data_IF_351687715896
#
_entry.id   IF_351687715896
#
_cell.length_a   1.000
_cell.length_b   1.000
_cell.length_c   1.000
_cell.angle_alpha   90.00
_cell.angle_beta   90.00
_cell.angle_gamma   90.00
#
_symmetry.space_group_name_H-M   'P 1'
#
loop_
_entity.id
_entity.type
_entity.pdbx_description
1 polymer ?
#
# COMPACT_ATOMS: atom_id res chain seq x y z
N UNK A 1 -24.33 -3.34 15.66
CA UNK A 1 -23.73 -1.83 16.05
C UNK A 1 -22.04 -2.04 15.07
N UNK A 2 -21.68 -1.10 14.49
CA UNK A 2 -20.72 -0.52 13.77
C UNK A 2 -19.16 -1.17 14.55
N UNK A 3 -18.37 -1.66 14.20
CA UNK A 3 -17.06 -2.00 15.43
C UNK A 3 -16.03 -0.80 15.03
N UNK A 4 -16.02 -0.45 14.12
CA UNK A 4 -15.09 0.51 13.51
C UNK A 4 -15.63 2.08 14.00
N UNK A 5 -15.07 3.20 13.32
CA UNK A 5 -15.45 4.75 12.69
C UNK A 5 -16.37 4.25 12.14
N UNK A 6 -17.32 5.38 12.07
CA UNK A 6 -18.73 5.56 11.44
C UNK A 6 -18.62 6.48 10.13
N UNK A 7 -19.05 6.27 9.32
CA UNK A 7 -19.04 6.76 7.91
C UNK A 7 -20.37 7.64 8.15
N UNK A 8 -20.16 8.84 8.36
CA UNK A 8 -21.19 10.36 9.28
C UNK A 8 -22.60 10.19 7.97
N UNK A 9 -21.76 10.10 6.19
CA UNK A 9 -22.96 10.72 5.46
C UNK A 9 -23.90 9.66 5.20
N UNK A 10 -23.44 7.73 5.56
CA UNK A 10 -24.77 6.83 5.71
C UNK A 10 -24.80 6.19 6.54
N UNK A 11 -26.34 5.03 6.38
CA UNK A 11 -26.03 4.32 7.60
C UNK A 11 -24.92 2.97 7.78
N UNK A 12 -24.63 2.40 8.91
CA UNK A 12 -23.40 2.04 9.02
C UNK A 12 -24.05 0.34 9.31
N UNK A 13 -23.43 -0.26 8.47
CA UNK A 13 -24.10 -1.39 8.35
C UNK A 13 -23.48 -2.65 9.54
N UNK A 14 -24.56 -3.24 10.08
CA UNK A 14 -24.26 -4.13 11.14
C UNK A 14 -23.99 -5.26 10.86
N UNK A 15 -22.26 -5.63 11.08
CA UNK A 15 -21.44 -6.87 10.30
C UNK A 15 -21.59 -8.02 11.44
N UNK A 16 -22.27 -7.83 12.65
CA UNK A 16 -22.50 -8.82 14.02
C UNK A 16 -23.78 -9.69 13.43
N UNK A 17 -24.27 -9.05 12.66
CA UNK A 17 -25.53 -9.78 12.20
C UNK A 17 -25.61 -10.69 11.19
N UNK A 18 -25.60 -12.49 11.43
CA UNK A 18 -25.28 -13.21 10.73
C UNK A 18 -26.01 -12.87 9.12
N UNK A 19 -27.47 -12.60 9.06
CA UNK A 19 -28.15 -12.32 7.89
C UNK A 19 -27.24 -10.97 7.20
N UNK A 20 -26.84 -10.32 7.53
CA UNK A 20 -26.21 -9.51 6.98
C UNK A 20 -24.62 -10.10 6.38
N UNK A 21 -24.46 -11.13 6.90
CA UNK A 21 -22.83 -11.53 6.26
C UNK A 21 -23.22 -12.67 5.30
N UNK A 22 -24.15 -13.45 5.49
CA UNK A 22 -24.88 -14.12 4.25
C UNK A 22 -25.27 -13.75 3.45
N UNK A 23 -26.10 -12.48 3.28
CA UNK A 23 -26.34 -11.63 2.03
C UNK A 23 -25.18 -10.95 1.77
N UNK A 24 -24.36 -10.74 2.10
CA UNK A 24 -22.65 -10.07 1.57
C UNK A 24 -22.34 -11.14 0.77
N UNK A 25 -22.07 -12.42 1.41
CA UNK A 25 -21.20 -13.37 1.09
C UNK A 25 -21.88 -14.31 -0.62
N UNK A 26 -23.40 -14.11 -0.65
CA UNK A 26 -24.12 -14.03 -1.49
C UNK A 26 -24.19 -13.62 -2.56
N UNK A 27 -23.92 -11.90 -2.40
CA UNK A 27 -24.08 -10.92 -3.79
C UNK A 27 -22.25 -11.08 -4.13
N UNK A 28 -21.39 -11.18 -3.39
CA UNK A 28 -19.71 -11.66 -3.47
C UNK A 28 -19.74 -12.88 -4.66
N UNK A 29 -20.30 -14.00 -4.23
CA UNK A 29 -20.31 -14.96 -4.96
C UNK A 29 -20.94 -14.62 -6.36
N UNK A 30 -21.87 -13.70 -6.56
CA UNK A 30 -22.86 -13.40 -7.53
C UNK A 30 -21.70 -12.73 -8.49
N UNK A 31 -21.21 -11.75 -8.06
CA UNK A 31 -20.19 -11.02 -8.61
C UNK A 31 -18.67 -11.97 -9.08
N UNK A 32 -18.62 -13.07 -8.26
CA UNK A 32 -17.53 -13.40 -9.04
C UNK A 32 -18.07 -15.05 -9.95
N UNK A 33 -19.15 -15.43 -10.17
CA UNK A 33 -19.63 -16.35 -11.05
C UNK A 33 -20.93 -15.96 -11.77
N UNK A 34 -21.10 -14.94 -12.04
CA UNK A 34 -22.12 -14.55 -13.01
C UNK A 34 -21.28 -13.41 -13.69
N UNK A 35 -21.23 -12.45 -12.90
CA UNK A 35 -20.26 -11.23 -13.81
C UNK A 35 -18.44 -11.34 -14.28
N UNK A 36 -17.94 -11.97 -13.34
CA UNK A 36 -16.21 -12.42 -13.25
C UNK A 36 -15.57 -12.14 -12.11
N UNK A 37 -15.68 -11.45 -11.46
CA UNK A 37 -14.51 -10.70 -10.43
C UNK A 37 -13.86 -11.94 -9.72
N UNK A 38 -12.62 -11.51 -10.04
CA UNK A 38 -11.36 -12.22 -9.18
C UNK A 38 -10.95 -11.94 -7.78
N UNK A 39 -11.50 -10.86 -7.76
CA UNK A 39 -10.79 -10.70 -5.93
C UNK A 39 -11.50 -9.18 -5.36
N UNK A 40 -11.20 -8.70 -4.45
CA UNK A 40 -11.83 -7.66 -3.78
C UNK A 40 -11.00 -6.61 -3.34
N UNK A 41 -11.20 -5.85 -3.50
CA UNK A 41 -10.50 -4.18 -2.57
C UNK A 41 -11.57 -4.05 -1.70
N UNK A 42 -11.22 -3.90 -0.33
CA UNK A 42 -12.11 -3.68 0.82
C UNK A 42 -12.60 -2.23 1.20
N UNK A 43 -13.27 -1.59 0.72
CA UNK A 43 -13.58 -0.26 0.84
C UNK A 43 -13.54 -0.08 2.34
N UNK A 44 -13.24 0.93 2.54
CA UNK A 44 -13.02 1.74 4.38
C UNK A 44 -12.86 1.02 4.94
N UNK A 45 -11.78 0.04 5.05
CA UNK A 45 -11.87 -1.05 6.17
C UNK A 45 -11.38 -1.21 7.79
N UNK A 46 -11.47 -0.12 7.91
CA UNK A 46 -11.11 0.50 9.38
C UNK A 46 -12.59 1.07 10.37
N UNK A 47 -14.24 0.92 9.00
CA UNK A 47 -15.33 0.87 9.60
C UNK A 47 -15.78 -0.34 10.06
N UNK A 48 -15.00 -1.13 9.84
CA UNK A 48 -15.42 -2.66 10.55
C UNK A 48 -14.30 -3.22 10.71
N UNK A 49 -14.55 -4.57 12.11
CA UNK A 49 -13.47 -5.56 12.20
C UNK A 49 -13.38 -6.28 11.08
N UNK A 50 -12.00 -6.62 11.27
CA UNK A 50 -11.36 -7.54 10.21
C UNK A 50 -11.39 -8.93 10.30
N UNK A 51 -11.97 -9.44 11.38
CA UNK A 51 -12.42 -11.02 11.29
C UNK A 51 -13.68 -10.76 10.25
N UNK A 52 -14.69 -9.88 10.08
CA UNK A 52 -15.80 -10.10 9.41
C UNK A 52 -15.22 -10.02 7.95
N UNK A 53 -14.14 -9.53 7.39
CA UNK A 53 -13.44 -9.43 6.06
C UNK A 53 -12.89 -10.76 5.77
N UNK A 54 -12.32 -11.13 7.33
CA UNK A 54 -11.77 -12.63 6.95
C UNK A 54 -13.16 -13.79 6.71
N UNK A 55 -13.67 -13.47 7.12
CA UNK A 55 -15.39 -14.32 6.79
C UNK A 55 -15.62 -14.41 5.12
N UNK A 56 -15.29 -12.95 4.58
CA UNK A 56 -16.52 -12.84 3.34
C UNK A 56 -15.24 -13.51 2.59
N UNK A 57 -14.04 -12.98 2.53
CA UNK A 57 -12.82 -13.25 1.60
C UNK A 57 -13.03 -15.12 1.92
N UNK A 58 -12.81 -15.76 2.65
CA UNK A 58 -12.53 -17.12 3.28
C UNK A 58 -14.52 -17.97 2.15
N UNK A 59 -15.31 -17.33 2.80
CA UNK A 59 -16.21 -17.98 1.92
C UNK A 59 -16.48 -17.39 0.44
N UNK A 60 -15.90 -16.64 0.14
CA UNK A 60 -15.81 -16.19 -1.70
C UNK A 60 -14.47 -17.00 -2.53
N UNK A 61 -13.19 -17.17 -1.47
CA UNK A 61 -12.12 -17.30 -2.15
C UNK A 61 -11.90 -16.97 -2.98
N UNK A 62 -11.61 -15.32 -3.34
CA UNK A 62 -10.81 -14.44 -4.32
C UNK A 62 -9.50 -14.84 -4.53
N UNK A 63 -9.04 -14.34 -5.80
CA UNK A 63 -7.90 -14.97 -6.21
C UNK A 63 -7.00 -13.55 -5.39
N UNK A 64 -6.92 -12.64 -5.13
CA UNK A 64 -6.54 -11.23 -4.59
C UNK A 64 -7.67 -11.05 -3.60
N UNK A 65 -7.52 -10.46 -2.38
CA UNK A 65 -8.01 -9.68 -1.30
C UNK A 65 -7.25 -8.32 -0.17
N UNK A 66 -7.51 -7.11 -0.66
CA UNK A 66 -6.71 -6.24 0.01
C UNK A 66 -8.23 -5.12 0.48
N UNK A 67 -7.39 -4.66 1.76
CA UNK A 67 -8.34 -3.30 2.40
C UNK A 67 -7.63 -2.47 2.20
N UNK A 68 -8.39 -1.20 1.93
CA UNK A 68 -8.17 0.21 2.28
C UNK A 68 -8.19 0.58 4.42
N UNK A 69 -7.15 0.04 4.75
CA UNK A 69 -7.03 0.26 6.23
C UNK A 69 -6.43 1.36 6.23
N UNK A 70 -6.94 2.74 5.89
CA UNK A 70 -6.11 4.36 6.25
C UNK A 70 -6.55 4.83 7.09
N UNK A 71 -5.69 4.74 8.22
CA UNK A 71 -5.46 5.01 9.89
C UNK A 71 -4.67 6.48 9.52
N UNK A 72 -4.50 7.65 10.92
CA UNK A 72 -4.02 8.40 11.20
C UNK A 72 -2.32 7.89 11.57
N UNK A 73 -1.42 8.33 10.21
CA UNK A 73 0.13 8.30 10.41
C UNK A 73 0.22 9.09 12.09
N UNK A 74 1.90 8.57 12.47
CA UNK A 74 2.35 9.41 13.92
C UNK A 74 2.96 10.83 13.30
N UNK A 75 2.90 11.66 13.87
CA UNK A 75 3.49 12.78 13.75
C UNK A 75 4.41 13.62 14.81
N UNK A 76 5.10 14.66 14.79
CA UNK A 76 5.64 15.01 15.80
C UNK A 76 6.50 16.24 15.40
N UNK A 77 6.34 17.52 16.16
CA UNK A 77 7.09 19.11 16.21
C UNK A 77 6.37 19.06 14.76
N UNK A 78 5.57 18.64 14.39
CA UNK A 78 4.61 19.62 13.17
C UNK A 78 4.66 18.76 11.68
N UNK A 79 5.66 17.54 11.58
CA UNK A 79 6.02 17.18 10.38
C UNK A 79 5.83 15.18 10.94
N UNK A 80 6.12 14.62 9.83
CA UNK A 80 5.55 13.03 10.10
C UNK A 80 7.14 12.77 11.03
N UNK A 81 6.42 11.86 11.62
CA UNK A 81 7.90 11.06 12.67
C UNK A 81 8.50 10.26 11.71
N UNK A 82 9.46 10.28 11.94
CA UNK A 82 10.60 9.25 11.85
C UNK A 82 10.08 7.75 12.01
N UNK A 83 9.84 7.37 12.85
CA UNK A 83 9.19 6.11 13.46
C UNK A 83 8.04 5.96 13.73
N UNK A 84 7.50 5.28 12.11
CA UNK A 84 6.09 4.93 12.07
C UNK A 84 5.80 3.54 12.09
N UNK A 85 5.97 2.59 13.01
CA UNK A 85 6.27 1.59 13.92
C UNK A 85 4.59 0.89 14.04
N UNK A 86 4.28 1.85 15.14
CA UNK A 86 2.95 1.73 15.45
C UNK A 86 1.54 1.90 14.11
N UNK A 87 1.91 2.68 13.42
CA UNK A 87 1.40 2.56 11.95
C UNK A 87 1.21 1.46 11.09
N UNK A 88 2.76 0.68 10.68
CA UNK A 88 2.67 -0.05 9.88
C UNK A 88 2.14 -1.39 10.95
N UNK A 89 2.47 -1.82 12.50
CA UNK A 89 1.92 -2.54 13.13
C UNK A 89 0.12 -2.86 12.90
N UNK A 90 -0.43 -1.61 13.04
CA UNK A 90 -1.91 -1.12 13.15
C UNK A 90 -2.46 -1.96 11.49
N UNK A 91 -1.62 -1.67 10.61
CA UNK A 91 -1.90 -2.31 9.14
C UNK A 91 -2.02 -3.63 9.24
N UNK A 92 -0.53 -4.54 9.91
CA UNK A 92 -0.42 -5.59 10.33
C UNK A 92 -1.92 -6.12 10.84
N UNK A 93 -1.63 -5.71 11.42
CA UNK A 93 -2.73 -6.22 12.59
C UNK A 93 -4.32 -6.71 12.30
N UNK A 94 -4.68 -5.70 11.19
CA UNK A 94 -5.63 -5.78 10.52
C UNK A 94 -5.95 -6.77 9.60
N UNK A 95 -4.74 -7.04 8.73
CA UNK A 95 -4.03 -8.03 7.73
C UNK A 95 -4.15 -9.49 8.98
N UNK A 96 -3.87 -9.75 10.15
CA UNK A 96 -3.85 -10.88 11.02
C UNK A 96 -4.91 -10.92 11.11
N UNK A 97 -6.30 -10.01 11.47
CA UNK A 97 -7.47 -10.13 11.94
C UNK A 97 -8.53 -10.52 10.79
N UNK A 98 -8.30 -11.04 9.62
CA UNK A 98 -8.82 -11.36 8.31
C UNK A 98 -8.11 -12.74 8.82
N UNK A 99 -7.41 -13.60 9.76
CA UNK A 99 -7.05 -14.82 9.17
C UNK A 99 -5.63 -14.64 8.26
N UNK A 100 -4.88 -13.85 7.83
CA UNK A 100 -4.12 -13.58 7.17
C UNK A 100 -4.49 -13.99 5.78
N UNK A 101 -5.88 -13.28 5.63
CA UNK A 101 -6.38 -13.88 4.21
C UNK A 101 -6.64 -12.39 3.32
N UNK A 102 -6.35 -11.19 3.73
CA UNK A 102 -6.36 -10.41 2.85
C UNK A 102 -4.78 -9.25 3.39
N UNK A 103 -3.94 -8.46 2.44
CA UNK A 103 -3.27 -7.66 2.49
C UNK A 103 -3.93 -6.31 2.55
N UNK A 104 -3.19 -5.31 2.98
CA UNK A 104 -3.71 -4.20 3.08
C UNK A 104 -2.97 -3.15 1.90
N UNK A 105 -3.34 -1.77 1.81
CA UNK A 105 -2.45 -0.95 0.93
C UNK A 105 -1.38 -0.15 2.40
N UNK A 106 -0.46 -0.40 1.87
CA UNK A 106 0.64 0.15 2.76
C UNK A 106 0.58 1.63 2.46
N UNK A 107 -0.02 2.50 3.65
CA UNK A 107 -0.11 4.11 3.60
C UNK A 107 0.88 4.65 4.17
N UNK A 108 1.48 3.37 4.95
CA UNK A 108 2.93 3.76 5.79
C UNK A 108 4.06 4.02 5.30
N UNK A 109 3.85 3.57 3.80
CA UNK A 109 5.09 3.42 2.72
C UNK A 109 4.69 4.80 2.06
N UNK A 110 3.49 5.03 1.52
CA UNK A 110 3.18 5.96 1.23
C UNK A 110 3.35 7.19 1.94
N UNK A 111 3.16 7.44 2.82
CA UNK A 111 3.40 8.47 3.66
C UNK A 111 4.85 9.00 3.76
N UNK A 112 5.70 8.13 4.22
CA UNK A 112 6.60 8.21 4.35
C UNK A 112 7.61 8.27 2.85
N UNK A 113 7.40 7.55 2.16
CA UNK A 113 7.95 7.85 0.56
C UNK A 113 7.48 9.39 0.19
N UNK A 114 6.90 9.41 0.26
CA UNK A 114 5.76 11.33 0.25
C UNK A 114 6.95 12.39 0.99
N UNK A 115 7.38 11.93 2.09
CA UNK A 115 8.03 13.17 2.90
C UNK A 115 9.18 13.05 2.45
N UNK A 116 9.86 11.92 2.27
CA UNK A 116 11.07 11.58 1.89
C UNK A 116 11.74 12.18 0.49
N UNK A 117 10.77 12.57 0.07
CA UNK A 117 10.96 13.05 -1.82
C UNK A 117 10.65 14.46 -1.33
N UNK A 118 9.53 14.64 -0.73
CA UNK A 118 9.62 15.93 -1.03
C UNK A 118 10.51 17.60 0.06
N UNK A 119 11.18 16.66 0.60
CA UNK A 119 11.67 17.65 1.55
C UNK A 119 13.50 16.75 1.27
N UNK A 120 13.88 15.66 -0.15
CA UNK A 120 14.91 15.41 0.29
C UNK A 120 15.58 14.73 1.69
N UNK A 121 14.29 14.11 2.58
CA UNK A 121 14.96 13.14 3.55
C UNK A 121 14.69 11.39 3.27
N UNK A 122 15.56 11.48 2.48
CA UNK A 122 15.70 10.05 1.86
C UNK A 122 16.67 9.11 3.26
N UNK A 123 17.06 9.82 4.09
CA UNK A 123 17.25 9.37 5.10
C UNK A 123 16.16 8.34 5.74
N UNK A 124 15.01 8.74 5.78
CA UNK A 124 13.51 8.02 6.25
C UNK A 124 13.61 6.71 5.64
N UNK A 125 13.94 6.39 4.10
CA UNK A 125 13.62 5.28 3.70
C UNK A 125 14.42 3.88 4.06
N UNK A 126 15.20 4.15 5.19
CA UNK A 126 15.48 2.94 6.35
C UNK A 126 15.07 3.86 7.21
N UNK A 127 14.33 1.98 8.09
CA UNK A 127 14.18 2.17 9.54
C UNK A 127 15.10 1.78 10.60
N UNK A 128 15.27 1.62 11.93
CA UNK A 128 16.41 1.37 13.09
C UNK A 128 16.93 0.37 12.76
N UNK A 129 16.27 -0.67 12.13
CA UNK A 129 17.04 -2.29 12.15
C UNK A 129 17.67 -2.49 10.44
N UNK A 130 17.37 -1.50 9.44
CA UNK A 130 18.38 -1.84 7.92
C UNK A 130 17.40 -1.75 6.86
N UNK A 131 15.76 -2.01 7.33
CA UNK A 131 14.83 -2.49 6.39
C UNK A 131 13.86 -1.02 6.05
N UNK A 132 12.71 -1.45 4.59
CA UNK A 132 12.23 -0.38 4.51
C UNK A 132 10.85 0.04 5.68
N UNK A 133 11.03 1.18 5.91
CA UNK A 133 10.23 1.79 7.21
C UNK A 133 8.86 1.29 6.65
N UNK A 134 7.67 1.28 5.85
CA UNK A 134 6.61 1.11 5.61
C UNK A 134 6.19 -0.40 6.57
N UNK A 135 4.88 -1.00 5.33
CA UNK A 135 4.48 -2.53 6.17
C UNK A 135 5.51 -3.05 5.04
N UNK A 136 5.46 -2.80 3.76
CA UNK A 136 6.82 -3.67 2.88
C UNK A 136 7.81 -4.54 3.70
N UNK A 137 8.49 -3.36 4.37
CA UNK A 137 9.82 -4.16 5.45
C UNK A 137 8.94 -4.97 7.12
N UNK A 138 8.15 -4.96 6.81
CA UNK A 138 7.19 -5.53 7.93
C UNK A 138 6.62 -6.81 7.82
N UNK A 139 5.95 -6.87 6.77
CA UNK A 139 5.15 -7.78 6.19
C UNK A 139 5.08 -7.74 4.21
N UNK A 140 5.85 -8.26 3.50
CA UNK A 140 5.80 -7.77 2.35
C UNK A 140 4.64 -8.41 1.55
N UNK A 141 4.74 -9.88 1.97
CA UNK A 141 3.15 -10.55 1.16
C UNK A 141 1.87 -9.60 1.81
N UNK A 142 1.85 -8.85 2.90
CA UNK A 142 0.79 -8.23 2.82
C UNK A 142 0.42 -6.46 2.76
N UNK A 143 1.19 -6.15 2.20
CA UNK A 143 1.92 -4.57 1.84
C UNK A 143 1.68 -4.54 -0.02
N UNK A 144 0.23 -3.95 -0.61
CA UNK A 144 0.00 -3.68 -1.50
C UNK A 144 0.95 -1.75 -1.70
N UNK A 145 2.01 -1.28 -2.11
CA UNK A 145 2.36 -0.31 -2.45
C UNK A 145 1.60 0.45 -3.31
N UNK A 146 1.76 1.66 -3.07
CA UNK A 146 1.18 2.54 -4.06
C UNK A 146 1.35 4.06 -4.07
N UNK A 147 1.67 4.92 -5.32
CA UNK A 147 1.92 6.37 -5.15
C UNK A 147 0.58 7.48 -5.00
N UNK A 148 -0.18 6.82 -5.65
CA UNK A 148 -1.78 7.98 -5.55
C UNK A 148 -3.03 6.74 -5.77
N UNK A 149 -3.96 6.83 -5.09
CA UNK A 149 -5.43 6.63 -5.77
C UNK A 149 -6.20 7.80 -6.01
N UNK A 150 -7.16 7.41 -5.99
CA UNK A 150 -8.62 8.42 -6.33
C UNK A 150 -9.30 9.55 -5.33
N UNK A 151 -8.27 9.02 -3.92
CA UNK A 151 -9.12 10.08 -2.50
C UNK A 151 -7.46 10.31 -2.86
N UNK A 152 -6.39 10.52 -2.57
CA UNK A 152 -4.65 10.73 -2.07
C UNK A 152 -4.37 11.92 -3.65
N UNK A 153 -4.51 11.15 -4.50
CA UNK A 153 -4.83 11.98 -6.14
C UNK A 153 -5.83 12.22 -6.76
N UNK A 154 -5.69 12.69 -8.05
CA UNK A 154 -6.45 12.77 -8.73
C UNK A 154 -7.71 14.06 -8.67
N UNK A 155 -9.06 14.16 -8.94
CA UNK A 155 -9.48 15.58 -8.37
C UNK A 155 -9.60 15.86 -7.19
N UNK A 156 -9.63 14.66 -6.46
CA UNK A 156 -9.70 15.17 -4.74
C UNK A 156 -8.42 15.32 -4.31
N UNK A 157 -7.42 14.79 -4.61
CA UNK A 157 -6.25 15.96 -3.70
C UNK A 157 -6.15 15.94 -2.56
N UNK A 158 -6.25 14.51 -1.59
CA UNK A 158 -6.78 14.93 -0.27
C UNK A 158 -5.05 14.88 -0.03
N UNK A 159 -4.28 14.09 -0.41
CA UNK A 159 -3.15 13.24 0.04
C UNK A 159 -1.83 13.55 -1.60
N UNK A 160 -1.68 14.40 -1.64
CA UNK A 160 -1.38 13.96 -3.29
C UNK A 160 0.24 14.38 -3.64
N UNK A 161 0.50 13.09 -3.67
CA UNK A 161 2.16 12.52 -4.15
C UNK A 161 2.92 13.57 -4.91
N UNK A 162 4.23 14.40 -4.66
CA UNK A 162 4.59 15.70 -5.43
C UNK A 162 4.78 14.80 -6.93
N UNK A 163 4.22 15.96 -7.87
CA UNK A 163 4.14 15.68 -9.04
C UNK A 163 5.47 15.94 -9.68
N UNK A 164 6.65 16.01 -9.37
CA UNK A 164 7.88 16.41 -10.10
C UNK A 164 8.87 14.95 -9.26
N UNK A 165 8.54 13.85 -8.66
CA UNK A 165 9.10 13.37 -7.92
C UNK A 165 8.49 11.78 -8.09
N UNK A 166 7.26 11.62 -9.18
CA UNK A 166 6.66 11.03 -9.30
C UNK A 166 7.36 9.40 -10.01
N UNK A 167 8.91 10.01 -10.67
CA UNK A 167 9.43 8.60 -10.94
C UNK A 167 10.04 7.96 -10.12
N UNK A 168 10.44 8.84 -9.04
CA UNK A 168 11.11 8.44 -7.81
C UNK A 168 10.43 7.16 -6.97
N UNK A 169 9.14 7.76 -6.95
CA UNK A 169 8.17 7.19 -6.41
C UNK A 169 7.89 5.96 -6.97
N UNK A 170 7.51 5.43 -8.38
CA UNK A 170 7.58 5.01 -9.23
C UNK A 170 8.69 3.64 -8.80
N UNK A 171 9.93 4.37 -9.54
CA UNK A 171 11.25 3.29 -9.38
C UNK A 171 11.20 3.02 -7.81
N UNK A 172 11.08 3.42 -6.88
CA UNK A 172 10.87 3.06 -5.65
C UNK A 172 10.17 1.29 -5.53
N UNK A 173 9.01 2.18 -5.86
CA UNK A 173 7.56 0.81 -5.36
C UNK A 173 7.75 -0.41 -6.77
N UNK A 174 8.24 0.00 -7.77
CA UNK A 174 8.15 -1.09 -8.72
C UNK A 174 9.11 -1.68 -8.89
N UNK A 175 10.60 -1.61 -7.90
CA UNK A 175 11.58 -2.35 -7.52
C UNK A 175 11.65 -3.25 -6.55
N UNK A 176 10.89 -2.54 -5.62
CA UNK A 176 10.98 -3.25 -4.13
C UNK A 176 10.47 -4.38 -3.70
N UNK A 177 10.25 -5.22 -2.66
CA UNK A 177 8.96 -6.07 -2.54
C UNK A 177 7.63 -5.74 -2.47
N UNK A 178 6.59 -6.43 -2.14
CA UNK A 178 5.49 -5.90 -1.68
C UNK A 178 4.69 -6.09 -3.66
N UNK A 179 3.63 -5.90 -3.23
CA UNK A 179 2.24 -5.26 -4.64
C UNK A 179 2.48 -4.59 -4.88
N UNK A 180 3.29 -4.17 -5.44
CA UNK A 180 2.72 -2.08 -6.21
C UNK A 180 1.80 -2.69 -7.11
N UNK A 181 0.84 -1.19 -6.75
CA UNK A 181 -0.15 -0.72 -7.80
C UNK A 181 -0.05 0.52 -8.00
N UNK A 182 -0.31 0.41 -9.52
CA UNK A 182 -0.05 1.37 -10.38
C UNK A 182 -1.48 2.53 -10.82
N UNK A 183 -1.04 3.88 -10.26
CA UNK A 183 -2.37 4.92 -10.60
C UNK A 183 -2.70 5.18 -11.82
N UNK A 184 -4.29 4.91 -12.19
CA UNK A 184 -4.06 4.81 -14.05
C UNK A 184 -4.13 6.51 -14.56
N UNK A 185 -4.05 7.46 -14.06
CA UNK A 185 -3.97 9.09 -13.94
C UNK A 185 -2.75 8.88 -14.57
N UNK A 186 -1.02 8.23 -13.90
CA UNK A 186 0.13 8.36 -13.70
C UNK A 186 0.54 7.55 -15.03
N UNK A 187 -0.36 6.61 -14.91
CA UNK A 187 0.48 5.78 -16.31
C UNK A 187 0.10 6.24 -17.85
N UNK A 188 -1.32 6.71 -17.47
CA UNK A 188 -1.75 7.59 -19.01
C UNK A 188 -1.02 8.87 -19.18
N UNK A 189 -0.74 9.40 -18.34
CA UNK A 189 0.44 10.44 -18.57
C UNK A 189 1.59 10.66 -19.54
N UNK A 190 2.11 11.76 -19.91
CA UNK A 190 2.65 11.70 -21.48
C UNK A 190 4.18 11.72 -20.69
N UNK A 191 4.38 12.06 -19.68
CA UNK A 191 5.79 12.04 -19.18
C UNK A 191 6.27 10.90 -17.92
N UNK A 192 5.23 9.97 -17.49
CA UNK A 192 5.17 9.42 -16.36
C UNK A 192 4.91 7.82 -16.61
N UNK A 193 4.23 7.64 -17.65
CA UNK A 193 3.71 6.76 -18.23
C UNK A 193 4.29 5.73 -19.10
N UNK A 194 5.20 6.14 -19.87
CA UNK A 194 6.85 5.61 -20.54
C UNK A 194 7.45 4.98 -19.25
N UNK A 195 7.69 5.94 -18.71
CA UNK A 195 9.02 5.29 -17.29
C UNK A 195 8.33 4.52 -16.29
N UNK A 196 7.02 4.56 -15.82
CA UNK A 196 6.35 3.62 -15.16
C UNK A 196 6.02 2.40 -16.08
N UNK A 197 5.68 1.74 -17.33
CA UNK A 197 6.00 0.82 -18.08
C UNK A 197 7.42 0.27 -18.31
N UNK A 198 8.32 0.96 -18.37
CA UNK A 198 9.56 0.23 -18.19
C UNK A 198 9.85 -0.08 -17.24
N UNK A 199 9.60 0.19 -16.33
CA UNK A 199 9.66 -0.03 -14.73
C UNK A 199 9.26 -1.84 -14.41
N UNK A 200 7.69 -1.62 -14.62
CA UNK A 200 7.13 -2.64 -14.76
C UNK A 200 7.76 -3.57 -15.89
N UNK A 201 7.82 -3.47 -17.07
CA UNK A 201 9.26 -4.60 -17.79
C UNK A 201 10.43 -4.86 -16.98
N UNK A 202 11.10 -3.78 -16.15
CA UNK A 202 11.96 -4.32 -15.35
C UNK A 202 12.04 -5.51 -14.19
N UNK A 203 10.77 -5.13 -13.47
CA UNK A 203 10.36 -5.92 -12.44
C UNK A 203 10.08 -7.24 -13.09
N UNK A 204 9.11 -7.57 -14.08
CA UNK A 204 8.75 -8.73 -14.09
C UNK A 204 10.59 -9.55 -15.20
N UNK A 205 11.30 -8.57 -15.78
CA UNK A 205 12.40 -9.61 -16.46
C UNK A 205 12.68 -9.69 -15.27
N UNK A 206 13.52 -9.56 -14.16
CA UNK A 206 14.31 -9.98 -13.20
C UNK A 206 13.54 -10.59 -12.23
N UNK A 207 12.34 -10.66 -12.52
CA UNK A 207 11.68 -11.57 -11.42
C UNK A 207 11.37 -11.71 -10.35
N UNK A 208 11.33 -10.06 -9.93
CA UNK A 208 10.74 -9.43 -8.69
C UNK A 208 9.63 -9.57 -8.53
N UNK A 209 9.49 -10.12 -7.19
CA UNK A 209 7.77 -10.41 -6.73
C UNK A 209 7.51 -9.62 -5.16
N UNK A 210 6.44 -10.20 -4.90
CA UNK A 210 6.11 -9.48 -3.32
C UNK A 210 7.33 -10.01 -2.22
N UNK A 211 7.56 -11.02 -1.97
CA UNK A 211 8.42 -11.59 -1.22
C UNK A 211 10.53 -11.39 -1.48
N UNK A 212 10.43 -10.60 -2.69
CA UNK A 212 11.80 -10.05 -2.96
C UNK A 212 12.48 -9.78 -1.67
N UNK A 213 13.99 -9.68 -1.80
CA UNK A 213 14.59 -9.19 -0.70
C UNK A 213 15.58 -7.91 -0.93
N UNK A 214 15.57 -6.97 -0.41
CA UNK A 214 15.94 -5.65 -0.58
C UNK A 214 16.48 -5.42 0.45
N UNK A 215 18.17 -4.91 0.16
CA UNK A 215 19.55 -4.61 1.15
C UNK A 215 19.67 -2.94 0.60
N UNK A 216 19.40 -2.35 2.06
CA UNK A 216 19.37 -0.52 1.71
C UNK A 216 20.86 -0.37 2.34
N UNK A 217 22.43 0.32 1.06
CA UNK A 217 23.38 0.58 1.30
C UNK A 217 23.18 2.03 1.71
N UNK A 218 22.63 2.44 1.31
CA UNK A 218 22.25 4.10 1.78
C UNK A 218 21.05 4.89 2.06
N UNK A 219 20.94 5.26 2.97
CA UNK A 219 19.71 6.16 3.30
C UNK A 219 20.09 7.41 3.89
N UNK A 220 20.36 8.73 3.27
CA UNK A 220 20.58 9.99 3.51
C UNK A 220 20.31 11.16 3.06
N UNK A 221 20.84 12.11 3.34
CA UNK A 221 20.35 13.30 2.87
C UNK A 221 20.34 13.04 1.42
N UNK A 222 19.90 13.19 0.38
CA UNK A 222 19.99 13.52 -1.15
C UNK A 222 20.02 11.61 -1.68
N UNK A 223 20.35 11.42 -1.24
CA UNK A 223 20.40 10.06 -1.34
C UNK A 223 19.62 8.39 -1.20
N UNK A 224 19.20 7.72 -1.87
CA UNK A 224 18.65 6.38 -1.34
C UNK A 224 19.60 5.09 -2.45
N UNK A 225 20.11 4.54 -1.84
CA UNK A 225 20.44 3.41 -2.66
C UNK A 225 20.01 1.57 -1.81
N UNK A 226 19.90 0.93 -2.61
CA UNK A 226 18.97 -0.44 -2.46
C UNK A 226 19.64 -1.56 -3.85
N UNK A 227 19.91 -2.71 -3.16
CA UNK A 227 19.94 -4.09 -4.24
C UNK A 227 18.59 -4.80 -3.59
N UNK A 228 18.07 -5.32 -4.97
CA UNK A 228 17.08 -5.99 -4.61
C UNK A 228 17.40 -7.34 -5.47
N UNK A 229 17.01 -8.72 -4.85
CA UNK A 229 17.74 -9.69 -4.87
C UNK A 229 18.72 -10.00 -5.87
N UNK A 230 19.95 -8.83 -5.54
CA UNK A 230 21.31 -9.26 -6.01
C UNK A 230 20.93 -9.44 -7.71
N UNK A 231 19.77 -8.26 -8.16
CA UNK A 231 19.46 -7.80 -9.59
C UNK A 231 19.52 -6.73 -10.28
N UNK A 232 18.55 -5.68 -9.18
CA UNK A 232 18.38 -4.52 -9.97
C UNK A 232 18.78 -3.81 -8.54
N UNK A 233 19.33 -2.39 -8.93
CA UNK A 233 19.98 -1.47 -8.25
C UNK A 233 19.40 -0.19 -8.11
N UNK A 234 18.41 0.49 -6.96
CA UNK A 234 17.88 1.18 -7.09
C UNK A 234 19.25 2.90 -6.58
N UNK A 235 18.85 3.31 -7.39
CA UNK A 235 19.79 4.89 -7.05
C UNK A 235 18.53 5.70 -6.94
N UNK A 236 18.60 6.56 -5.96
CA UNK A 236 17.59 7.51 -6.19
C UNK A 236 17.72 8.95 -5.05
N UNK A 237 17.89 10.16 -5.92
CA UNK A 237 18.00 11.62 -5.31
C UNK A 237 19.25 12.15 -5.82
N UNK A 238 19.59 13.18 -5.62
CA UNK A 238 20.71 13.87 -6.74
C UNK A 238 22.53 13.68 -6.68
N UNK A 239 22.33 12.99 -5.29
CA UNK A 239 23.67 12.63 -4.73
C UNK A 239 24.09 11.34 -5.59
N UNK A 240 25.64 11.25 -5.51
CA UNK A 240 26.66 10.25 -5.71
C UNK A 240 26.68 8.97 -4.90
N UNK A 241 26.62 7.60 -5.46
CA UNK A 241 26.55 6.74 -4.33
C UNK A 241 28.23 5.72 -4.86
#
# INVERSE_FOLDING_TARGET
PSSGPLYAAAPNIDHTQRFVRNDYCDWLKWLQQDIGFDGWRLDFSLGYAGAYAGEYIERTAPALAFGEFWDSCDYGGGALAYNQDAHRHRLLAWCVATGNRAAAFDFTTKAILQEAVAKNERWRLRDEQGNPPGLIGLSAAHAVTFIDNHDTGSTLQHWPFPRSHLQEGYSYILSHPGTPCVFYDDLHDASCGPIIRQLMRMRRRNKLHAQSQVVIHEAREGLYAAVIDDRVLLHMGPDEW
#
